data_IF_436553624934
#
_entry.id   IF_436553624934
#
_cell.length_a   1.000
_cell.length_b   1.000
_cell.length_c   1.000
_cell.angle_alpha   90.00
_cell.angle_beta   90.00
_cell.angle_gamma   90.00
#
_symmetry.space_group_name_H-M   'P 1'
#
loop_
_entity.id
_entity.type
_entity.pdbx_description
1 polymer ?
#
# COMPACT_ATOMS: atom_id res chain seq x y z
N UNK A 1 -18.47 -21.29 -11.20
CA UNK A 1 -17.46 -20.87 -12.01
C UNK A 1 -16.56 -20.50 -11.87
N UNK A 2 -15.49 -20.47 -11.19
CA UNK A 2 -14.40 -19.64 -11.05
C UNK A 2 -13.73 -19.49 -11.54
N UNK A 3 -13.77 -18.14 -12.62
CA UNK A 3 -12.68 -17.36 -13.22
C UNK A 3 -11.57 -16.55 -12.33
N UNK A 4 -10.45 -17.29 -12.82
CA UNK A 4 -9.39 -17.12 -12.12
C UNK A 4 -8.73 -16.06 -12.75
N UNK A 5 -8.93 -15.35 -12.59
CA UNK A 5 -8.17 -13.75 -13.28
C UNK A 5 -6.76 -14.18 -14.12
N UNK A 6 -6.58 -14.01 -15.52
CA UNK A 6 -5.39 -14.27 -15.86
C UNK A 6 -4.24 -13.69 -15.32
N UNK A 7 -3.25 -14.40 -14.93
CA UNK A 7 -1.88 -13.34 -14.08
C UNK A 7 -1.53 -12.19 -14.81
N UNK A 8 -1.40 -12.72 -16.25
CA UNK A 8 -0.88 -11.11 -17.07
C UNK A 8 -2.20 -10.14 -17.12
N UNK A 9 -3.41 -10.30 -16.61
CA UNK A 9 -4.13 -8.84 -16.77
C UNK A 9 -3.81 -8.23 -15.29
N UNK A 10 -3.14 -9.22 -14.02
CA UNK A 10 -2.84 -8.33 -12.73
C UNK A 10 -1.34 -7.91 -12.99
N UNK A 11 -0.66 -8.50 -13.83
CA UNK A 11 0.95 -7.80 -14.13
C UNK A 11 0.94 -6.25 -14.72
N UNK A 12 -0.68 -6.22 -15.43
CA UNK A 12 -0.67 -4.90 -16.47
C UNK A 12 -1.36 -4.01 -15.78
N UNK A 13 -1.64 -4.23 -14.71
CA UNK A 13 -2.78 -3.63 -13.65
C UNK A 13 -1.57 -2.18 -13.23
N UNK A 14 -2.51 -0.59 -13.67
CA UNK A 14 -1.73 0.41 -13.17
C UNK A 14 -1.93 0.86 -11.92
N UNK A 15 -0.91 1.78 -11.37
CA UNK A 15 -1.68 2.47 -9.75
C UNK A 15 -2.67 3.24 -9.87
N UNK A 16 -3.33 3.56 -10.81
CA UNK A 16 -5.05 4.99 -11.29
C UNK A 16 -5.88 3.30 -10.76
N UNK A 17 -5.96 2.25 -11.64
CA UNK A 17 -6.67 1.21 -11.26
C UNK A 17 -6.71 1.02 -9.95
N UNK A 18 -5.92 0.89 -9.10
CA UNK A 18 -5.91 0.83 -7.80
C UNK A 18 -6.35 1.66 -7.12
N UNK A 19 -5.85 3.24 -7.29
CA UNK A 19 -6.11 4.07 -6.48
C UNK A 19 -7.93 4.56 -6.48
N UNK A 20 -7.95 4.28 -7.88
CA UNK A 20 -9.76 4.35 -8.11
C UNK A 20 -10.54 3.63 -7.00
N UNK A 21 -9.86 1.77 -6.70
CA UNK A 21 -10.35 1.28 -5.67
C UNK A 21 -10.27 1.37 -4.44
N UNK A 22 -9.21 2.49 -4.33
CA UNK A 22 -8.72 2.79 -2.75
C UNK A 22 -8.13 1.53 -2.05
N UNK A 23 -7.47 1.00 -2.63
CA UNK A 23 -6.84 0.00 -2.28
C UNK A 23 -5.22 0.37 -1.68
N UNK A 24 -4.77 -0.47 -1.10
CA UNK A 24 -3.42 -0.55 -0.16
C UNK A 24 -2.42 -1.69 -1.42
N UNK A 25 -1.18 -0.79 -1.54
CA UNK A 25 0.08 -1.46 -1.62
C UNK A 25 0.33 -1.93 -0.39
N UNK A 26 1.14 -3.53 -0.57
CA UNK A 26 1.83 -3.91 0.62
C UNK A 26 3.38 -4.62 -0.66
N UNK A 27 4.15 -3.91 0.38
CA UNK A 27 5.71 -4.08 -0.16
C UNK A 27 6.26 -4.66 0.76
N UNK A 28 6.55 -6.34 0.19
CA UNK A 28 7.10 -6.58 1.10
C UNK A 28 8.97 -7.24 1.34
N UNK A 29 9.91 -7.74 0.98
CA UNK A 29 10.44 -7.66 0.87
C UNK A 29 11.30 -9.52 1.97
N UNK A 30 10.98 -10.54 1.06
CA UNK A 30 10.81 -11.70 1.67
C UNK A 30 12.14 -12.34 2.03
N UNK A 31 13.25 -11.52 2.09
CA UNK A 31 14.29 -11.73 2.77
C UNK A 31 14.70 -11.18 4.05
N UNK A 32 14.45 -9.36 4.33
CA UNK A 32 14.46 -9.17 5.40
C UNK A 32 13.52 -9.16 6.38
N UNK A 33 12.05 -9.60 5.61
CA UNK A 33 10.79 -9.69 6.33
C UNK A 33 10.24 -8.02 6.39
N UNK A 34 10.84 -7.18 6.20
CA UNK A 34 10.11 -5.96 6.15
C UNK A 34 9.15 -5.77 5.31
N UNK A 35 7.88 -5.32 5.70
CA UNK A 35 6.58 -5.02 5.14
C UNK A 35 6.52 -3.81 5.42
N UNK A 36 5.97 -3.23 4.24
CA UNK A 36 5.28 -1.51 4.13
C UNK A 36 4.05 -1.51 3.27
N UNK A 37 3.44 -0.50 3.73
CA UNK A 37 1.98 0.08 2.94
C UNK A 37 1.76 0.86 2.61
N UNK A 38 0.99 1.08 1.89
CA UNK A 38 1.35 2.61 1.11
C UNK A 38 -0.36 2.53 0.41
N UNK A 39 -0.69 3.80 0.67
CA UNK A 39 -2.08 4.19 -0.57
C UNK A 39 -1.87 4.56 -1.95
N UNK A 40 -2.71 3.94 -2.50
CA UNK A 40 -2.51 3.73 -3.71
C UNK A 40 -2.91 4.92 -4.63
N UNK A 41 -3.44 5.64 -4.01
CA UNK A 41 -3.28 7.56 -4.23
C UNK A 41 -2.38 7.98 -4.09
N UNK A 42 -1.78 8.30 -2.83
CA UNK A 42 -0.47 8.48 -2.77
C UNK A 42 0.62 7.91 -3.27
N UNK A 43 0.97 6.77 -3.95
CA UNK A 43 1.70 6.21 -4.87
C UNK A 43 1.18 6.67 -6.19
N UNK A 44 0.10 7.23 -7.02
CA UNK A 44 -0.60 7.67 -8.16
C UNK A 44 -0.01 9.11 -8.37
N UNK A 45 -0.03 10.00 -7.07
CA UNK A 45 0.32 11.21 -7.41
C UNK A 45 2.12 11.41 -7.25
N UNK A 46 2.60 10.33 -6.57
CA UNK A 46 3.90 10.60 -6.67
C UNK A 46 4.80 9.64 -7.99
N UNK A 47 4.30 9.08 -8.22
CA UNK A 47 4.98 7.65 -9.30
C UNK A 47 4.32 7.67 -10.85
N UNK A 48 3.34 8.69 -10.92
CA UNK A 48 2.62 9.35 -11.73
C UNK A 48 0.80 7.76 -11.55
N UNK A 49 0.16 7.91 -12.61
CA UNK A 49 -0.80 7.15 -12.58
C UNK A 49 -0.63 6.12 -13.19
N UNK A 50 -0.32 5.83 -14.34
CA UNK A 50 0.01 5.20 -15.37
C UNK A 50 1.33 4.20 -15.12
N UNK A 51 1.80 4.31 -13.98
CA UNK A 51 3.16 3.03 -13.67
C UNK A 51 2.84 2.14 -13.44
N UNK A 52 2.71 0.93 -13.98
CA UNK A 52 3.05 -0.44 -13.54
C UNK A 52 3.32 -0.97 -11.86
N UNK A 53 2.29 -2.06 -11.62
CA UNK A 53 2.82 -1.94 -10.24
C UNK A 53 4.03 -3.10 -9.97
N UNK A 54 4.37 -3.82 -10.92
CA UNK A 54 5.53 -4.62 -10.98
C UNK A 54 6.91 -3.85 -11.45
N UNK A 55 6.73 -2.71 -12.00
CA UNK A 55 7.95 -1.94 -11.72
C UNK A 55 8.46 -0.95 -10.56
N UNK A 56 7.61 -0.62 -9.49
CA UNK A 56 7.72 0.09 -8.35
C UNK A 56 8.78 -0.70 -7.13
N UNK A 57 9.30 0.11 -6.19
CA UNK A 57 10.21 -0.79 -5.52
C UNK A 57 11.09 -1.78 -6.06
N UNK A 58 12.15 -1.65 -6.73
CA UNK A 58 12.86 -2.36 -7.46
C UNK A 58 14.08 -2.62 -6.44
N UNK A 59 14.00 -2.14 -5.14
CA UNK A 59 14.94 -2.40 -3.88
C UNK A 59 14.41 -2.08 -2.41
N UNK A 60 15.16 -3.05 -1.85
CA UNK A 60 14.57 -3.03 -0.18
C UNK A 60 15.64 -2.14 0.02
N UNK A 61 14.44 -1.00 1.23
CA UNK A 61 15.32 -0.32 1.64
C UNK A 61 16.05 -0.27 2.66
N UNK A 62 16.20 -1.31 3.38
CA UNK A 62 17.28 -2.05 4.70
C UNK A 62 18.05 -2.94 4.25
N UNK A 63 17.84 -3.92 2.98
CA UNK A 63 18.80 -4.93 3.12
C UNK A 63 19.44 -4.78 1.48
N UNK A 64 18.78 -4.09 0.52
CA UNK A 64 19.56 -3.59 -0.31
C UNK A 64 19.44 -4.40 -1.62
N UNK A 65 18.59 -5.49 -1.31
CA UNK A 65 18.40 -6.67 -2.40
C UNK A 65 16.86 -6.29 -3.62
N UNK A 66 16.46 -6.80 -4.43
CA UNK A 66 15.83 -6.54 -5.65
C UNK A 66 14.78 -7.64 -5.52
N UNK A 67 15.85 -8.99 -5.84
CA UNK A 67 15.09 -10.21 -6.10
C UNK A 67 13.68 -10.93 -5.13
N UNK A 68 13.75 -10.17 -4.05
CA UNK A 68 13.43 -10.66 -2.88
C UNK A 68 12.26 -9.89 -2.59
N UNK A 69 12.11 -8.53 -3.08
CA UNK A 69 11.19 -8.00 -3.17
C UNK A 69 9.46 -8.39 -4.01
N UNK A 70 8.82 -8.49 -2.70
CA UNK A 70 7.11 -8.88 -3.49
C UNK A 70 6.66 -7.81 -2.84
N UNK A 71 5.78 -7.25 -4.20
CA UNK A 71 4.70 -6.43 -4.17
C UNK A 71 3.46 -6.80 -4.37
N UNK A 72 2.50 -6.58 -3.70
CA UNK A 72 1.03 -6.56 -3.82
C UNK A 72 0.29 -5.75 -3.85
N UNK A 73 -1.38 -5.57 -3.76
CA UNK A 73 -1.87 -4.82 -3.63
C UNK A 73 -3.28 -5.94 -2.77
N UNK A 74 -4.15 -5.11 -1.85
CA UNK A 74 -5.33 -6.15 -0.89
C UNK A 74 -5.97 -4.42 -1.25
N UNK A 75 -7.51 -4.48 -0.61
CA UNK A 75 -8.53 -4.20 -0.16
C UNK A 75 -8.04 -3.75 1.36
N UNK A 76 -7.82 -2.71 1.84
CA UNK A 76 -8.51 -2.82 3.50
C UNK A 76 -9.39 -3.08 4.33
N UNK A 77 -9.15 -3.66 5.23
CA UNK A 77 -9.84 -4.70 6.18
C UNK A 77 -10.32 -3.71 7.34
N UNK A 78 -11.81 -3.98 7.96
CA UNK A 78 -11.93 -2.86 9.18
C UNK A 78 -11.04 -3.32 10.34
N UNK A 79 -10.36 -4.50 9.94
CA UNK A 79 -9.24 -4.50 11.23
C UNK A 79 -7.95 -3.64 11.21
N UNK A 80 -7.48 -2.93 9.90
CA UNK A 80 -6.59 -2.36 9.75
C UNK A 80 -6.91 -0.88 9.52
N UNK A 81 -8.55 -0.58 10.24
CA UNK A 81 -8.61 0.95 10.69
C UNK A 81 -8.23 1.31 12.14
N UNK A 82 -7.15 2.48 12.02
CA UNK A 82 -6.69 2.80 13.49
C UNK A 82 -5.25 2.16 14.17
N UNK A 83 -5.17 0.93 12.94
CA UNK A 83 -4.10 -0.13 13.65
C UNK A 83 -3.02 -0.63 12.35
N UNK A 84 -3.34 -0.22 11.06
CA UNK A 84 -2.21 -0.27 9.98
C UNK A 84 -1.40 1.27 10.09
N UNK A 85 -0.46 1.07 10.03
CA UNK A 85 0.77 2.07 9.60
C UNK A 85 1.06 2.02 8.10
N UNK A 86 0.24 3.43 7.51
CA UNK A 86 0.98 3.70 6.24
C UNK A 86 1.89 4.21 6.06
N UNK A 87 2.47 4.32 4.57
CA UNK A 87 3.08 6.12 4.29
C UNK A 87 2.75 6.32 3.83
N UNK A 88 2.56 7.70 3.89
CA UNK A 88 2.13 8.34 3.34
C UNK A 88 3.05 9.54 2.74
N UNK A 89 3.25 10.55 1.81
CA UNK A 89 4.10 11.18 0.86
C UNK A 89 3.57 12.92 1.70
N UNK A 90 4.20 13.63 2.56
CA UNK A 90 4.04 14.82 3.10
C UNK A 90 4.59 15.99 2.39
N UNK A 91 5.56 15.55 1.45
CA UNK A 91 6.55 16.51 0.22
C UNK A 91 6.86 15.64 -0.73
N UNK A 92 7.39 16.09 -1.26
CA UNK A 92 8.04 15.34 -2.98
C UNK A 92 8.99 14.67 -2.76
N UNK A 93 9.79 14.53 -1.23
CA UNK A 93 10.91 13.74 -0.62
C UNK A 93 10.53 13.68 0.71
N UNK A 94 9.56 13.83 0.95
CA UNK A 94 9.49 13.38 3.10
C UNK A 94 8.15 12.57 2.89
N UNK A 95 8.59 11.02 2.84
CA UNK A 95 7.41 10.32 3.56
C UNK A 95 7.78 9.86 4.96
N UNK A 96 6.31 10.16 5.61
CA UNK A 96 6.10 9.76 6.92
C UNK A 96 5.16 8.83 7.25
N UNK A 97 5.32 8.05 8.36
CA UNK A 97 4.45 6.64 8.57
C UNK A 97 3.43 7.48 9.54
N UNK A 98 2.03 7.12 8.80
CA UNK A 98 0.89 7.40 9.60
C UNK A 98 -0.07 6.46 9.67
N UNK A 99 -0.47 6.07 11.03
CA UNK A 99 -2.25 5.17 11.28
C UNK A 99 -3.27 5.53 9.72
N UNK A 100 -3.29 4.25 9.67
CA UNK A 100 -4.19 4.57 8.17
C UNK A 100 -5.45 4.67 9.25
N UNK A 101 -6.87 5.62 8.80
CA UNK A 101 -7.44 5.12 8.50
C UNK A 101 -8.56 5.79 7.90
N UNK A 102 -9.70 5.12 7.71
CA UNK A 102 -10.55 5.01 6.64
C UNK A 102 -11.13 6.37 6.05
N UNK A 103 -11.51 7.39 7.50
CA UNK A 103 -12.36 8.20 7.21
C UNK A 103 -11.30 9.57 7.08
N UNK A 104 -10.01 8.85 6.69
CA UNK A 104 -8.78 10.11 6.78
C UNK A 104 -8.80 11.05 7.95
N UNK A 105 -9.34 10.96 9.28
CA UNK A 105 -9.15 11.16 9.99
C UNK A 105 -9.03 10.52 11.60
N UNK A 106 -8.42 10.37 12.46
CA UNK A 106 -8.63 9.58 13.80
C UNK A 106 -10.06 10.06 14.26
N UNK A 107 -10.55 8.93 14.65
CA UNK A 107 -11.95 9.26 15.49
C UNK A 107 -11.76 10.33 16.42
N UNK A 108 -13.17 11.24 16.70
CA UNK A 108 -13.09 12.26 17.74
C UNK A 108 -12.88 11.43 18.73
N UNK A 109 -11.70 12.05 20.35
CA UNK A 109 -11.76 11.57 21.05
C UNK A 109 -12.17 10.88 22.50
N UNK A 110 -13.94 10.73 21.85
CA UNK A 110 -14.84 10.10 22.25
C UNK A 110 -15.68 8.28 21.64
N UNK A 111 -14.81 8.46 20.93
CA UNK A 111 -15.22 7.07 20.41
C UNK A 111 -13.68 5.74 20.14
N UNK A 112 -12.96 6.51 19.93
CA UNK A 112 -11.72 4.82 20.44
C UNK A 112 -11.25 4.33 21.84
N UNK A 113 -12.49 3.20 21.72
CA UNK A 113 -12.59 2.09 23.38
C UNK A 113 -11.45 1.05 22.46
N UNK A 114 -10.36 0.85 22.89
CA UNK A 114 -9.35 -0.22 23.03
C UNK A 114 -9.76 -1.24 23.29
N UNK A 115 -10.43 -2.30 22.23
CA UNK A 115 -10.72 -3.77 22.80
C UNK A 115 -9.29 -4.31 23.85
N UNK A 116 -10.02 -4.52 24.69
CA UNK A 116 -8.87 -5.37 25.40
C UNK A 116 -8.85 -6.88 24.90
#
# INVERSE_FOLDING_TARGET
MSMTPSRRLVDSLTIADIAIDGRLFVVRCNHCRRTTYFLASDLATYYGPQTLINTLFNRCSQCGKREYMKVTHRLPDLDDDGALTIRRPKQIWRWTDEIYWQDGKPPSRGQFRPKR
#
